data_IF_181065068393
#
_entry.id   IF_181065068393
#
_cell.length_a   1.000
_cell.length_b   1.000
_cell.length_c   1.000
_cell.angle_alpha   90.00
_cell.angle_beta   90.00
_cell.angle_gamma   90.00
#
_symmetry.space_group_name_H-M   'P 1'
#
loop_
_entity.id
_entity.type
_entity.pdbx_description
1 polymer ?
#
# COMPACT_ATOMS: atom_id res chain seq x y z
N UNK A 1 9.92 5.12 4.70
CA UNK A 1 9.71 3.90 3.20
C UNK A 1 9.90 2.58 3.69
N UNK A 2 9.23 2.37 2.77
CA UNK A 2 8.40 0.67 2.67
C UNK A 2 9.19 -0.16 1.21
N UNK A 3 10.39 -0.97 1.26
CA UNK A 3 10.59 -1.40 0.02
C UNK A 3 10.97 -3.14 0.10
N UNK A 4 10.90 -3.25 -1.24
CA UNK A 4 11.26 -5.29 -1.19
C UNK A 4 12.58 -4.83 -0.41
N UNK A 5 12.57 -6.03 0.26
CA UNK A 5 13.92 -6.46 1.04
C UNK A 5 14.58 -7.42 0.56
N UNK A 6 15.81 -7.70 1.19
CA UNK A 6 16.88 -8.95 0.43
C UNK A 6 17.73 -8.44 -0.15
N UNK A 7 19.13 -9.31 -0.12
CA UNK A 7 20.20 -9.02 -0.97
C UNK A 7 20.25 -10.15 -2.24
N UNK A 8 19.42 -10.49 -2.31
CA UNK A 8 18.97 -11.86 -3.27
C UNK A 8 19.46 -11.66 -4.94
N UNK A 9 19.34 -11.76 -5.74
CA UNK A 9 19.33 -11.64 -7.17
C UNK A 9 18.16 -11.88 -7.74
N UNK A 10 17.38 -13.06 -6.80
CA UNK A 10 16.14 -13.80 -7.66
C UNK A 10 15.07 -13.05 -6.58
N UNK A 11 14.29 -12.08 -7.46
CA UNK A 11 12.87 -11.61 -7.16
C UNK A 11 12.11 -12.44 -6.28
N UNK A 12 11.86 -13.70 -6.07
CA UNK A 12 11.06 -14.30 -5.36
C UNK A 12 11.21 -14.63 -3.86
N UNK A 13 12.16 -14.72 -4.01
CA UNK A 13 13.05 -14.23 -2.13
C UNK A 13 12.96 -12.98 -1.87
N UNK A 14 13.29 -12.02 -2.75
CA UNK A 14 13.48 -10.76 -2.21
C UNK A 14 11.67 -10.55 -2.15
N UNK A 15 10.98 -10.55 -2.97
CA UNK A 15 9.47 -10.08 -2.63
C UNK A 15 8.68 -10.74 -1.53
N UNK A 16 9.12 -11.57 -0.71
CA UNK A 16 9.07 -12.16 0.33
C UNK A 16 9.08 -11.48 1.59
N UNK A 17 10.18 -10.45 1.74
CA UNK A 17 10.52 -9.59 2.94
C UNK A 17 10.33 -7.49 2.32
N UNK A 18 9.79 -7.42 3.03
CA UNK A 18 9.40 -5.97 3.55
C UNK A 18 10.44 -5.22 4.84
N UNK A 19 11.39 -4.22 4.10
CA UNK A 19 12.00 -3.18 4.22
C UNK A 19 12.08 -2.18 5.22
N UNK A 20 11.41 -1.57 6.33
CA UNK A 20 11.18 -0.28 6.39
C UNK A 20 12.50 0.86 6.99
N UNK A 21 12.61 2.22 6.35
CA UNK A 21 13.19 2.83 6.52
C UNK A 21 12.56 4.29 6.99
N UNK A 22 12.31 5.13 7.95
CA UNK A 22 11.74 5.57 8.87
C UNK A 22 12.43 6.72 10.13
N UNK A 23 12.65 8.06 9.53
CA UNK A 23 13.57 8.84 10.02
C UNK A 23 12.44 10.28 10.70
N UNK A 24 12.93 10.91 11.91
CA UNK A 24 12.55 11.90 12.36
C UNK A 24 12.86 12.87 11.35
N UNK A 25 12.27 13.95 11.13
CA UNK A 25 12.94 14.93 10.37
C UNK A 25 12.50 15.32 8.75
N UNK A 26 13.52 15.83 8.21
CA UNK A 26 12.89 16.84 6.66
C UNK A 26 13.73 15.42 6.00
N UNK A 27 13.40 15.54 4.57
CA UNK A 27 13.44 14.32 3.71
C UNK A 27 15.30 14.37 4.23
N UNK A 28 16.01 14.92 3.90
CA UNK A 28 17.15 15.17 3.65
C UNK A 28 18.16 14.11 4.87
N UNK A 29 17.12 13.88 6.39
CA UNK A 29 17.44 13.11 7.36
C UNK A 29 17.11 11.80 6.81
N UNK A 30 16.13 11.36 6.43
CA UNK A 30 15.62 10.13 5.88
C UNK A 30 16.90 9.74 4.54
N UNK A 31 17.08 10.60 3.20
CA UNK A 31 18.12 10.58 2.70
C UNK A 31 19.59 9.62 2.96
N UNK A 32 20.05 10.58 4.47
CA UNK A 32 20.93 10.27 4.90
C UNK A 32 21.14 8.80 5.53
N UNK A 33 19.76 8.38 6.60
CA UNK A 33 19.33 7.29 7.04
C UNK A 33 19.85 6.33 6.22
N UNK A 34 19.17 6.20 5.17
CA UNK A 34 19.23 5.09 3.67
C UNK A 34 20.65 4.73 3.28
N UNK A 35 21.12 5.72 3.25
CA UNK A 35 22.91 5.54 3.02
C UNK A 35 23.63 5.41 3.81
N UNK A 36 23.15 4.96 4.91
CA UNK A 36 23.99 4.20 6.18
C UNK A 36 23.70 2.56 6.29
N UNK A 37 22.26 2.85 5.72
CA UNK A 37 21.98 0.83 6.18
C UNK A 37 23.22 -0.02 5.53
N UNK A 38 23.90 -0.68 6.23
CA UNK A 38 24.98 -1.97 5.60
C UNK A 38 24.08 -3.35 5.26
N UNK A 39 22.68 -3.23 5.64
CA UNK A 39 22.15 -4.39 5.01
C UNK A 39 21.08 -4.25 3.99
N UNK A 40 21.05 -2.84 3.39
CA UNK A 40 20.45 -2.61 1.86
C UNK A 40 21.30 -2.59 0.97
N UNK A 41 21.26 -3.65 0.07
CA UNK A 41 22.39 -3.39 -0.71
C UNK A 41 21.70 -2.49 -1.84
N UNK A 42 22.11 -1.98 -2.51
CA UNK A 42 21.27 -0.65 -3.12
C UNK A 42 22.11 -0.69 -5.16
N UNK A 43 22.83 -1.95 -4.81
CA UNK A 43 23.18 -2.49 -6.29
C UNK A 43 22.35 -3.35 -6.78
N UNK A 44 21.77 -4.03 -5.96
CA UNK A 44 20.52 -4.86 -6.53
C UNK A 44 19.62 -4.47 -7.40
N UNK A 45 19.50 -4.83 -8.57
CA UNK A 45 18.24 -5.06 -9.62
C UNK A 45 17.21 -5.52 -9.63
N UNK A 46 16.15 -5.24 -9.59
CA UNK A 46 14.82 -5.51 -9.65
C UNK A 46 14.10 -5.11 -10.28
N UNK A 47 13.75 -6.70 -11.21
CA UNK A 47 12.52 -6.70 -12.76
C UNK A 47 11.59 -5.65 -12.01
N UNK A 48 10.90 -6.39 -10.90
CA UNK A 48 9.80 -5.60 -10.11
C UNK A 48 9.60 -5.11 -8.89
N UNK A 49 9.61 -4.10 -8.57
CA UNK A 49 9.80 -3.17 -7.30
C UNK A 49 8.57 -3.07 -6.72
N UNK A 50 7.83 -3.04 -5.24
CA UNK A 50 7.09 -1.88 -4.77
C UNK A 50 7.59 -1.03 -3.55
N UNK A 51 8.37 -0.29 -3.95
CA UNK A 51 8.54 1.38 -2.47
C UNK A 51 7.85 2.17 -2.60
N UNK A 52 6.92 2.38 -1.21
CA UNK A 52 6.07 3.25 -0.70
C UNK A 52 6.62 3.98 0.57
N UNK A 53 6.22 5.42 0.27
CA UNK A 53 7.45 6.16 0.58
C UNK A 53 6.03 7.38 1.19
N UNK A 54 6.17 7.99 2.71
CA UNK A 54 5.14 9.11 2.75
C UNK A 54 6.05 10.27 4.09
N UNK A 55 5.75 11.01 3.76
CA UNK A 55 5.86 12.55 4.56
C UNK A 55 4.66 12.95 5.94
N UNK A 56 5.33 13.06 6.71
CA UNK A 56 3.80 12.90 7.95
C UNK A 56 4.18 13.80 8.30
N UNK A 57 2.63 14.79 8.67
CA UNK A 57 2.21 15.95 9.60
C UNK A 57 1.93 15.19 10.63
N UNK A 58 2.27 15.29 11.61
CA UNK A 58 1.58 14.67 12.73
C UNK A 58 0.17 14.93 13.46
N UNK A 59 -0.53 14.42 13.30
CA UNK A 59 -2.53 14.56 13.96
C UNK A 59 -2.49 13.89 15.30
N UNK A 60 -2.08 12.52 15.29
CA UNK A 60 -1.91 11.84 16.52
C UNK A 60 -0.40 11.32 16.66
N UNK A 61 -0.53 11.21 17.76
CA UNK A 61 1.05 10.74 18.25
C UNK A 61 2.22 12.09 18.42
N UNK A 62 3.21 12.00 19.13
CA UNK A 62 4.70 12.65 18.63
C UNK A 62 5.27 11.90 17.56
N UNK A 63 5.96 13.30 16.35
CA UNK A 63 6.75 13.02 15.72
C UNK A 63 8.46 11.70 16.33
N UNK A 64 8.00 10.89 15.90
CA UNK A 64 8.98 9.31 15.91
C UNK A 64 9.06 8.71 14.65
N UNK A 65 10.24 8.34 14.40
CA UNK A 65 10.10 6.48 13.86
C UNK A 65 8.88 5.95 13.96
N UNK A 66 8.89 5.55 15.00
CA UNK A 66 7.80 4.54 15.22
C UNK A 66 6.41 5.74 14.61
N UNK A 67 5.89 6.65 15.04
CA UNK A 67 4.58 6.74 14.57
C UNK A 67 4.53 7.82 13.27
N UNK A 68 5.81 7.17 12.59
CA UNK A 68 6.33 7.43 11.15
C UNK A 68 5.68 6.49 10.16
N UNK A 69 5.05 6.85 9.02
CA UNK A 69 4.76 6.33 8.04
C UNK A 69 6.45 5.74 7.39
N UNK A 70 5.69 4.16 6.50
CA UNK A 70 4.76 3.11 6.68
C UNK A 70 4.22 2.79 8.15
N UNK A 71 2.79 2.65 8.50
CA UNK A 71 2.36 1.46 9.79
C UNK A 71 2.78 -0.01 8.54
N UNK A 72 3.20 -0.83 9.82
CA UNK A 72 2.96 -2.09 9.50
C UNK A 72 1.89 -3.21 10.90
N UNK A 73 1.85 -4.49 10.04
CA UNK A 73 0.28 -5.52 10.56
C UNK A 73 1.28 -6.19 11.71
N UNK A 74 2.64 -6.24 11.78
CA UNK A 74 3.29 -6.80 12.53
C UNK A 74 5.00 -6.81 12.63
N UNK A 75 5.37 -7.72 13.17
CA UNK A 75 6.86 -7.81 13.39
C UNK A 75 7.63 -7.87 12.02
N UNK A 76 7.23 -8.99 11.37
CA UNK A 76 7.86 -9.22 9.90
C UNK A 76 7.02 -8.49 8.80
N UNK A 77 6.56 -7.26 8.80
CA UNK A 77 6.01 -6.59 8.17
C UNK A 77 4.99 -6.90 6.66
N UNK A 78 3.86 -8.18 7.26
CA UNK A 78 3.86 -8.76 6.28
C UNK A 78 2.36 -7.62 5.42
N UNK A 79 1.74 -6.79 6.14
CA UNK A 79 0.91 -6.14 5.35
C UNK A 79 2.29 -4.39 5.94
N UNK A 80 2.14 -3.70 4.95
CA UNK A 80 2.19 -1.97 5.05
C UNK A 80 1.35 -1.27 4.53
N UNK A 81 1.16 0.01 5.14
CA UNK A 81 0.04 1.02 4.78
C UNK A 81 0.78 2.69 4.41
N UNK A 82 0.71 3.43 3.70
CA UNK A 82 0.36 5.00 3.97
C UNK A 82 -0.46 5.58 4.05
N UNK A 83 -0.75 6.66 4.85
CA UNK A 83 -2.14 7.23 4.50
C UNK A 83 -2.12 9.02 5.07
N UNK A 84 -2.78 9.07 4.03
CA UNK A 84 -3.00 10.85 4.27
C UNK A 84 -4.54 11.01 4.75
N UNK A 85 -4.69 11.56 5.94
CA UNK A 85 -6.29 11.56 6.48
C UNK A 85 -6.20 11.34 8.01
N UNK A 86 -7.56 10.74 8.46
CA UNK A 86 -7.73 10.91 10.03
C UNK A 86 -9.05 9.75 9.89
N UNK A 87 -8.74 8.55 10.67
CA UNK A 87 -9.32 7.87 11.10
C UNK A 87 -10.17 8.27 11.88
N UNK A 88 -11.53 8.60 12.04
CA UNK A 88 -12.31 8.82 13.33
C UNK A 88 -12.85 7.71 14.38
N UNK A 89 -12.50 6.94 14.15
CA UNK A 89 -12.99 5.87 15.09
C UNK A 89 -11.98 4.67 14.99
N UNK A 90 -10.73 4.67 15.19
CA UNK A 90 -9.56 4.48 15.22
C UNK A 90 -9.94 3.67 16.14
N UNK A 91 -10.22 4.28 17.61
CA UNK A 91 -10.19 4.14 19.07
C UNK A 91 -11.09 2.35 19.62
N UNK A 92 -11.95 2.40 18.14
CA UNK A 92 -13.04 1.29 18.88
C UNK A 92 -12.61 0.25 17.54
N UNK A 93 -11.45 0.63 16.38
CA UNK A 93 -10.63 -0.50 15.85
C UNK A 93 -9.70 -1.38 16.78
N UNK A 94 -8.83 -0.46 17.37
CA UNK A 94 -7.93 -0.48 18.36
C UNK A 94 -8.42 -1.55 19.14
N UNK A 95 -9.22 -1.19 20.20
CA UNK A 95 -9.78 -1.94 21.48
C UNK A 95 -10.44 -3.37 20.47
N UNK A 96 -10.71 -3.65 19.48
CA UNK A 96 -11.51 -4.65 18.73
C UNK A 96 -10.19 -5.64 18.64
N UNK A 97 -8.98 -5.04 17.56
CA UNK A 97 -7.95 -5.72 17.43
C UNK A 97 -7.24 -5.89 18.84
N UNK A 98 -6.78 -5.53 19.75
CA UNK A 98 -6.24 -6.25 20.83
C UNK A 98 -7.31 -6.89 21.66
N UNK A 99 -8.12 -6.92 21.35
CA UNK A 99 -9.30 -8.27 21.87
C UNK A 99 -9.14 -9.39 21.28
N UNK A 100 -8.79 -9.63 19.83
CA UNK A 100 -8.04 -10.30 19.32
C UNK A 100 -6.50 -10.45 18.83
N UNK A 101 -5.76 -9.74 20.00
CA UNK A 101 -4.72 -10.13 19.94
C UNK A 101 -3.36 -9.72 19.40
N UNK A 102 -3.82 -8.42 19.08
CA UNK A 102 -3.21 -7.95 18.21
C UNK A 102 -2.43 -6.98 18.92
N UNK A 103 -1.19 -6.47 18.83
CA UNK A 103 0.10 -5.52 19.68
C UNK A 103 -0.27 -4.57 19.08
N UNK A 104 -0.21 -3.18 19.43
CA UNK A 104 0.57 -1.74 19.24
C UNK A 104 1.44 -1.44 19.16
N UNK A 105 2.11 -0.95 18.43
CA UNK A 105 3.37 -0.29 18.90
C UNK A 105 3.13 1.28 18.63
N UNK A 106 2.30 1.92 17.90
CA UNK A 106 2.31 3.12 17.59
C UNK A 106 1.12 4.29 18.46
N UNK A 107 1.18 5.07 18.62
CA UNK A 107 0.01 6.14 18.76
C UNK A 107 -1.05 6.39 17.82
N UNK A 108 -0.69 5.98 17.14
CA UNK A 108 -1.80 6.86 15.56
C UNK A 108 -2.58 5.89 15.07
N UNK A 109 -3.36 6.63 14.50
CA UNK A 109 -5.09 6.10 13.81
C UNK A 109 -4.39 5.44 12.84
N UNK A 110 -3.28 5.54 12.14
CA UNK A 110 -3.08 4.68 11.06
C UNK A 110 -2.70 3.33 11.41
N UNK A 111 -1.83 2.99 12.41
CA UNK A 111 -1.63 1.63 12.89
C UNK A 111 -3.08 0.30 12.72
N UNK A 112 -4.20 0.89 12.98
CA UNK A 112 -5.26 0.40 13.05
C UNK A 112 -5.52 -0.21 11.99
N UNK A 113 -5.13 0.71 11.02
CA UNK A 113 -5.41 -0.12 9.15
C UNK A 113 -4.64 -0.74 8.87
N UNK A 114 -3.59 -0.85 9.11
CA UNK A 114 -2.60 -2.24 9.37
C UNK A 114 -2.56 -3.64 10.30
N UNK A 115 -2.89 -3.06 11.11
CA UNK A 115 -3.59 -4.43 12.18
C UNK A 115 -5.13 -4.90 11.13
N UNK A 116 -5.70 -3.70 10.81
CA UNK A 116 -6.97 -4.64 10.22
C UNK A 116 -7.06 -5.09 9.10
N UNK A 117 -6.37 -4.51 8.05
CA UNK A 117 -5.64 -5.60 6.63
C UNK A 117 -5.35 -6.79 7.04
N UNK A 118 -4.59 -7.50 8.30
CA UNK A 118 -4.23 -8.32 8.57
C UNK A 118 -4.84 -9.53 9.18
N UNK A 119 -6.02 -8.64 9.93
CA UNK A 119 -7.09 -9.60 10.21
C UNK A 119 -8.22 -10.21 9.65
N UNK A 120 -8.69 -9.49 8.73
CA UNK A 120 -8.97 -9.41 7.58
C UNK A 120 -8.25 -10.49 6.88
N UNK A 121 -7.44 -10.82 6.28
CA UNK A 121 -6.32 -11.75 5.57
C UNK A 121 -6.23 -12.95 6.81
N UNK A 122 -5.90 -12.98 8.13
CA UNK A 122 -6.25 -13.96 8.74
C UNK A 122 -7.69 -14.63 9.04
N UNK A 123 -8.59 -14.28 8.51
CA UNK A 123 -9.76 -14.81 8.80
C UNK A 123 -10.80 -14.34 7.18
N UNK A 124 -9.82 -14.56 6.36
CA UNK A 124 -9.78 -14.79 5.01
C UNK A 124 -10.89 -16.56 4.91
N UNK A 125 -12.15 -16.18 4.08
CA UNK A 125 -12.99 -17.48 3.69
C UNK A 125 -12.04 -18.55 2.40
N UNK A 126 -10.92 -17.99 1.43
CA UNK A 126 -10.47 -18.44 0.78
C UNK A 126 -9.35 -18.43 0.56
N UNK A 127 -7.92 -18.83 0.45
CA UNK A 127 -6.82 -18.76 0.27
C UNK A 127 -6.53 -17.57 -1.03
N UNK A 128 -7.32 -17.56 -2.40
CA UNK A 128 -7.29 -16.96 -3.20
C UNK A 128 -8.01 -15.83 -3.05
N UNK A 129 -8.62 -14.88 -1.99
CA UNK A 129 -8.62 -13.49 -1.53
C UNK A 129 -8.05 -12.86 -2.50
N UNK A 130 -8.51 -11.63 -3.31
CA UNK A 130 -7.51 -10.83 -3.80
C UNK A 130 -6.87 -9.69 -3.21
N UNK A 131 -6.14 -9.07 -3.31
CA UNK A 131 -5.86 -7.90 -2.63
C UNK A 131 -6.19 -6.65 -2.19
N UNK A 132 -7.22 -6.58 -3.78
CA UNK A 132 -8.17 -5.63 -3.67
C UNK A 132 -9.74 -6.14 -2.48
N UNK A 133 -9.85 -7.14 -3.20
CA UNK A 133 -10.80 -7.51 -2.17
C UNK A 133 -10.94 -7.19 -0.41
N UNK A 134 -9.58 -7.68 -0.22
CA UNK A 134 -8.95 -7.40 1.28
C UNK A 134 -8.77 -5.98 1.53
N UNK A 135 -8.50 -4.83 0.94
CA UNK A 135 -8.45 -3.66 1.38
C UNK A 135 -10.06 -3.13 1.02
N UNK A 136 -10.93 -3.80 0.27
CA UNK A 136 -12.33 -3.42 0.14
C UNK A 136 -13.33 -3.82 1.87
N UNK A 137 -12.95 -5.07 2.00
CA UNK A 137 -12.99 -5.54 3.69
C UNK A 137 -12.82 -4.30 4.47
N UNK A 138 -11.69 -4.16 4.43
CA UNK A 138 -11.17 -2.55 5.31
C UNK A 138 -11.71 -1.48 5.54
N UNK A 139 -12.27 -0.60 4.54
CA UNK A 139 -12.24 0.36 3.89
C UNK A 139 -14.05 0.58 4.54
N UNK A 140 -14.48 -0.64 4.65
CA UNK A 140 -15.96 -0.40 5.00
C UNK A 140 -16.02 -0.45 6.28
N UNK A 141 -15.04 -0.95 7.47
CA UNK A 141 -14.84 -0.62 8.38
C UNK A 141 -14.67 1.10 9.03
N UNK A 142 -13.79 1.38 8.23
CA UNK A 142 -12.85 2.79 8.34
C UNK A 142 -14.21 4.15 8.75
N UNK A 143 -14.19 4.91 9.42
CA UNK A 143 -14.76 6.21 9.53
C UNK A 143 -13.73 7.38 8.94
N UNK A 144 -14.20 8.19 8.53
CA UNK A 144 -13.54 10.03 7.99
C UNK A 144 -12.79 9.55 7.06
N UNK A 145 -11.87 10.52 6.57
CA UNK A 145 -11.53 10.91 5.36
C UNK A 145 -10.03 10.35 5.47
N UNK A 146 -9.69 9.78 4.35
CA UNK A 146 -8.32 9.10 3.83
C UNK A 146 -8.08 8.97 2.84
N UNK A 147 -6.55 8.93 2.08
CA UNK A 147 -6.10 8.37 0.73
C UNK A 147 -4.71 7.65 1.53
N UNK A 148 -4.92 5.80 1.06
CA UNK A 148 -4.07 5.00 1.50
C UNK A 148 -3.56 4.12 0.63
N UNK A 149 -2.63 3.72 0.49
CA UNK A 149 -1.79 2.83 -0.51
C UNK A 149 -0.94 1.36 0.83
N UNK A 150 -1.58 0.50 0.25
CA UNK A 150 -0.76 -0.53 0.77
C UNK A 150 0.10 -1.45 0.16
N UNK A 151 1.11 -1.94 0.46
CA UNK A 151 1.56 -3.15 0.17
C UNK A 151 1.42 -4.35 1.09
N UNK A 152 2.12 -5.52 0.63
CA UNK A 152 2.26 -6.68 1.46
C UNK A 152 3.33 -7.93 0.50
N UNK A 153 3.88 -8.93 1.54
CA UNK A 153 4.81 -9.71 1.19
C UNK A 153 3.48 -11.01 0.32
N UNK A 154 2.20 -10.94 0.84
CA UNK A 154 1.62 -12.15 -0.14
C UNK A 154 1.03 -11.64 -0.85
N UNK A 155 1.22 -10.51 -1.74
CA UNK A 155 0.55 -9.78 -2.77
C UNK A 155 1.75 -9.08 -3.63
N UNK A 156 3.24 -10.29 -3.97
CA UNK A 156 4.34 -9.30 -4.18
C UNK A 156 3.91 -8.41 -5.80
N UNK A 157 4.45 -7.41 -5.83
CA UNK A 157 4.57 -6.48 -6.85
C UNK A 157 2.90 -6.13 -7.25
N UNK A 158 2.26 -6.28 -6.12
CA UNK A 158 0.53 -5.28 -6.72
C UNK A 158 0.76 -4.36 -5.59
N UNK A 159 0.07 -3.35 -5.59
CA UNK A 159 -0.27 -2.03 -5.10
C UNK A 159 -1.86 -1.77 -4.76
N UNK A 160 -2.50 -1.42 -3.77
CA UNK A 160 -3.63 -1.09 -3.54
C UNK A 160 -3.97 0.24 -3.57
N UNK A 161 -4.30 1.20 -3.53
CA UNK A 161 -4.80 2.48 -3.41
C UNK A 161 -5.95 2.61 -3.40
N UNK A 162 -6.44 3.18 -2.35
CA UNK A 162 -7.90 3.99 -2.12
C UNK A 162 -8.26 5.11 -1.36
N UNK A 163 -8.99 6.12 -1.87
CA UNK A 163 -9.46 7.49 -1.23
C UNK A 163 -11.13 7.40 -0.41
N UNK A 164 -10.93 8.25 0.34
CA UNK A 164 -12.52 8.73 1.03
C UNK A 164 -12.27 10.40 1.08
N UNK A 165 -13.14 11.36 0.80
CA UNK A 165 -12.51 12.44 0.98
C UNK A 165 -11.38 12.96 1.00
N UNK A 166 -10.23 12.04 0.50
CA UNK A 166 -9.11 13.39 0.15
C UNK A 166 -8.21 12.97 -1.39
N UNK A 167 -7.42 14.19 -2.02
CA UNK A 167 -6.59 13.24 -2.72
C UNK A 167 -6.10 12.29 -3.28
N UNK A 168 -5.85 11.17 -4.25
CA UNK A 168 -5.19 10.64 -4.80
C UNK A 168 -5.05 10.84 -6.25
N UNK A 169 -3.92 10.65 -6.57
CA UNK A 169 -3.42 10.53 -7.98
C UNK A 169 -2.31 9.30 -8.34
N UNK A 170 -2.39 8.70 -9.30
CA UNK A 170 -1.19 8.11 -9.81
C UNK A 170 -0.92 8.42 -10.94
N UNK A 171 0.36 8.33 -10.91
CA UNK A 171 1.39 8.49 -12.12
C UNK A 171 1.53 7.82 -13.01
N UNK A 172 1.76 7.61 -14.09
CA UNK A 172 2.27 6.74 -14.32
C UNK A 172 3.42 7.42 -16.22
N UNK A 173 4.54 6.20 -15.71
CA UNK A 173 5.36 7.04 -16.40
C UNK A 173 6.23 5.60 -17.00
N UNK A 174 6.24 5.61 -18.39
CA UNK A 174 6.85 4.52 -19.03
C UNK A 174 8.11 4.88 -20.07
N UNK A 175 9.40 4.30 -20.00
CA UNK A 175 10.16 4.87 -21.21
C UNK A 175 9.79 4.44 -22.46
N UNK A 176 8.80 3.77 -22.49
CA UNK A 176 8.02 3.01 -23.77
C UNK A 176 6.48 3.35 -24.31
N UNK A 177 5.65 2.86 -24.78
CA UNK A 177 4.52 3.21 -25.50
C UNK A 177 3.87 2.00 -24.65
N UNK A 178 2.93 2.49 -24.08
CA UNK A 178 2.21 1.60 -23.19
C UNK A 178 1.04 1.53 -24.32
N UNK A 179 -0.04 0.19 -24.00
CA UNK A 179 -1.09 -0.67 -24.76
C UNK A 179 -2.00 0.37 -24.65
N UNK A 180 -2.26 1.21 -23.91
CA UNK A 180 -3.56 2.70 -24.21
C UNK A 180 -2.70 4.01 -23.52
N UNK A 181 -3.08 5.03 -24.29
CA UNK A 181 -2.98 6.17 -23.52
C UNK A 181 -4.03 6.91 -22.22
N UNK A 182 -4.66 6.00 -22.38
CA UNK A 182 -6.01 6.07 -20.94
C UNK A 182 -5.97 5.00 -20.06
N UNK A 183 -6.23 5.50 -18.69
CA UNK A 183 -6.58 4.60 -17.43
C UNK A 183 -8.29 4.33 -17.45
N UNK A 184 -8.41 3.18 -17.89
CA UNK A 184 -9.82 2.93 -18.13
C UNK A 184 -10.72 3.00 -16.47
N UNK A 185 -11.47 3.78 -16.29
CA UNK A 185 -12.03 4.21 -15.08
C UNK A 185 -13.00 3.48 -15.29
N UNK A 186 -13.19 2.18 -14.32
CA UNK A 186 -14.30 1.05 -13.78
C UNK A 186 -15.20 1.94 -12.80
N UNK A 187 -16.34 2.56 -13.35
CA UNK A 187 -17.59 2.57 -12.10
C UNK A 187 -18.14 1.41 -11.02
N UNK A 188 -18.30 1.16 -10.64
CA UNK A 188 -19.29 -0.18 -10.18
C UNK A 188 -20.61 0.62 -9.83
N UNK A 189 -21.60 0.30 -10.75
CA UNK A 189 -22.94 1.06 -10.62
C UNK A 189 -23.81 0.05 -9.48
N UNK A 190 -24.13 1.22 -8.69
CA UNK A 190 -24.73 0.21 -7.90
C UNK A 190 -26.55 0.27 -8.19
N UNK A 191 -26.32 -1.15 -8.15
CA UNK A 191 -27.99 -1.83 -8.66
C UNK A 191 -28.23 -2.62 -7.50
N UNK A 192 -29.29 -2.05 -6.88
CA UNK A 192 -30.24 -2.36 -6.09
C UNK A 192 -31.34 -3.49 -6.44
N UNK A 193 -30.87 -4.47 -6.77
CA UNK A 193 -32.00 -5.82 -7.06
C UNK A 193 -31.52 -6.77 -6.90
N UNK A 194 -32.16 -7.90 -6.08
CA UNK A 194 -32.13 -8.81 -5.41
C UNK A 194 -31.97 -10.11 -6.91
N UNK A 195 -30.61 -11.17 -6.60
CA UNK A 195 -30.73 -12.02 -7.73
C UNK A 195 -28.90 -12.34 -7.74
N UNK A 196 -28.62 -13.22 -7.13
CA UNK A 196 -26.76 -14.11 -7.43
C UNK A 196 -26.85 -13.90 -8.92
N UNK A 197 -25.95 -12.94 -9.30
CA UNK A 197 -25.41 -13.28 -10.40
C UNK A 197 -23.94 -12.87 -10.64
N UNK A 198 -22.54 -13.77 -11.04
CA UNK A 198 -21.17 -14.60 -11.07
C UNK A 198 -20.63 -12.41 -11.26
N UNK A 199 -19.79 -12.54 -10.27
CA UNK A 199 -18.54 -11.76 -10.66
C UNK A 199 -18.08 -11.66 -11.79
N UNK A 200 -18.05 -10.83 -12.47
CA UNK A 200 -17.36 -10.48 -13.98
C UNK A 200 -16.01 -10.24 -13.53
N UNK A 201 -14.94 -10.37 -13.95
CA UNK A 201 -13.32 -9.44 -13.40
C UNK A 201 -13.49 -8.15 -14.02
N UNK A 202 -13.48 -6.97 -12.98
CA UNK A 202 -13.48 -5.86 -13.09
C UNK A 202 -12.12 -5.58 -13.69
N UNK A 203 -11.16 -5.73 -13.95
CA UNK A 203 -9.54 -5.76 -13.93
C UNK A 203 -9.27 -4.75 -14.94
N UNK A 204 -8.89 -3.87 -15.06
CA UNK A 204 -8.06 -3.21 -15.97
C UNK A 204 -6.16 -3.50 -15.51
N UNK A 205 -6.20 -3.87 -17.22
CA UNK A 205 -4.81 -3.82 -16.78
C UNK A 205 -4.04 -3.50 -17.84
N UNK A 206 -2.74 -2.10 -17.51
CA UNK A 206 -2.08 -1.67 -18.60
C UNK A 206 -1.03 -2.50 -18.61
N UNK A 207 -0.39 -2.98 -19.63
CA UNK A 207 1.03 -3.41 -20.08
C UNK A 207 1.45 -2.62 -21.11
N UNK A 208 3.14 -2.27 -20.61
CA UNK A 208 3.56 -2.00 -21.63
C UNK A 208 3.93 -3.29 -23.16
N UNK A 209 3.90 -2.21 -24.25
CA UNK A 209 4.10 -3.29 -25.73
C UNK A 209 4.94 -3.94 -25.71
N UNK A 210 5.89 -3.78 -24.92
CA UNK A 210 7.57 -4.55 -24.94
C UNK A 210 7.44 -5.06 -23.43
N UNK A 211 8.06 -6.65 -23.17
CA UNK A 211 8.23 -6.62 -21.62
C UNK A 211 9.32 -6.11 -20.70
N UNK A 212 8.92 -4.75 -20.43
CA UNK A 212 9.73 -3.79 -20.10
C UNK A 212 9.37 -3.14 -18.83
N UNK A 213 9.86 -2.43 -17.86
CA UNK A 213 9.40 -1.57 -16.96
C UNK A 213 8.79 -0.44 -17.26
N UNK A 214 7.46 -0.56 -16.22
CA UNK A 214 6.39 0.51 -15.95
C UNK A 214 6.57 1.19 -14.48
N UNK A 215 7.01 2.45 -14.27
CA UNK A 215 6.61 3.14 -13.26
C UNK A 215 5.58 4.13 -12.86
N UNK A 216 5.20 3.69 -11.89
CA UNK A 216 4.13 4.39 -11.18
C UNK A 216 4.31 5.09 -10.23
N UNK A 217 3.35 5.87 -10.00
CA UNK A 217 3.93 7.23 -8.95
C UNK A 217 2.53 7.47 -8.23
N UNK A 218 2.33 7.15 -6.49
CA UNK A 218 1.28 7.20 -5.67
C UNK A 218 1.27 8.68 -5.03
N UNK A 219 0.68 9.53 -5.38
CA UNK A 219 0.48 10.73 -5.18
C UNK A 219 -1.06 11.05 -3.71
N UNK A 220 -1.45 11.34 -2.92
CA UNK A 220 -1.65 11.13 -1.96
C UNK A 220 -2.29 12.66 -1.69
N UNK A 221 -1.15 13.27 -2.08
CA UNK A 221 -1.39 15.31 -1.98
C UNK A 221 -0.39 15.77 -3.26
N UNK A 222 -0.79 16.48 -3.66
CA UNK A 222 0.48 17.37 -5.02
C UNK A 222 1.35 17.62 -4.36
N UNK A 223 1.80 17.49 -3.09
CA UNK A 223 2.97 18.20 -2.48
C UNK A 223 3.53 16.80 -2.22
N UNK A 224 3.41 15.74 -2.15
CA UNK A 224 3.77 14.20 -2.03
C UNK A 224 4.01 13.35 -3.10
N UNK A 225 4.84 13.44 -4.00
CA UNK A 225 5.12 12.27 -4.67
C UNK A 225 5.80 11.10 -3.83
N UNK A 226 5.39 9.87 -4.00
CA UNK A 226 6.15 8.81 -3.79
C UNK A 226 5.95 7.98 -5.60
N UNK A 227 7.40 7.34 -5.32
CA UNK A 227 8.09 7.02 -6.51
C UNK A 227 7.99 5.54 -6.41
N UNK A 228 7.50 4.77 -7.72
CA UNK A 228 7.11 2.67 -7.38
C UNK A 228 7.90 2.81 -9.06
N UNK A 229 8.34 1.47 -9.06
CA UNK A 229 8.85 1.09 -10.23
C UNK A 229 8.36 -0.57 -10.72
N UNK A 230 7.10 -0.82 -11.72
CA UNK A 230 6.76 -2.13 -11.56
C UNK A 230 7.23 -2.55 -13.13
N UNK A 231 6.62 -3.94 -13.42
CA UNK A 231 6.96 -4.34 -14.81
C UNK A 231 5.80 -5.29 -14.65
N UNK A 232 5.69 -6.04 -15.86
CA UNK A 232 4.04 -6.08 -16.19
C UNK A 232 3.59 -7.09 -15.86
N UNK A 233 2.61 -6.27 -14.38
CA UNK A 233 1.46 -7.26 -13.95
C UNK A 233 0.45 -6.28 -13.47
N UNK A 234 -0.97 -6.27 -13.58
CA UNK A 234 -1.94 -5.94 -13.79
C UNK A 234 -2.26 -4.93 -12.12
N UNK A 235 -2.27 -3.91 -12.34
CA UNK A 235 -3.17 -3.13 -10.78
C UNK A 235 -4.20 -3.11 -10.94
N UNK A 236 -4.96 -3.21 -9.85
CA UNK A 236 -6.43 -3.85 -9.64
C UNK A 236 -6.82 -1.83 -8.52
N UNK A 237 -7.05 -1.78 -10.22
CA UNK A 237 -7.80 0.20 -9.57
C UNK A 237 -9.56 -0.39 -9.27
N UNK A 238 -9.66 -0.61 -7.75
CA UNK A 238 -11.58 -0.19 -7.43
C UNK A 238 -11.41 1.11 -6.99
N UNK A 239 -12.20 1.99 -8.02
CA UNK A 239 -12.90 3.28 -7.40
C UNK A 239 -14.05 3.14 -6.45
N UNK A 240 -14.30 3.26 -5.32
CA UNK A 240 -15.56 3.14 -4.42
C UNK A 240 -16.26 4.03 -4.79
#
# INVERSE_FOLDING_TARGET
>A
VGIDGGNNKEWESNSKSIQLIKQRGKVKALEMEIHKQQDVDLDVEFDVHLGIAHTRWATHGVPSPVNSHPHRSDKNNEFIVIHNGIITNYKDLRKFLESKGYEFESETDTESIAKLVKYMYDNRESDDISFATLVERVIQQLEGAFALVFKSVHYPGEAVGTRRGGPLLIGVRSNHKLSADHIPVLYRSYKKSCGALPRADQDTCLFPVDEKAVEYYFAPDARQITALSFPPYPILTHVP
#
